data_IF_512485162493
#
_entry.id   IF_512485162493
#
_cell.length_a   1.000
_cell.length_b   1.000
_cell.length_c   1.000
_cell.angle_alpha   90.00
_cell.angle_beta   90.00
_cell.angle_gamma   90.00
#
_symmetry.space_group_name_H-M   'P 1'
#
loop_
_entity.id
_entity.type
_entity.pdbx_description
1 polymer ?
#
# COMPACT_ATOMS: atom_id res chain seq x y z
N UNK A 1 20.82 -7.11 -28.72
CA UNK A 1 19.21 -7.06 -27.97
C UNK A 1 19.37 -7.40 -26.51
N UNK A 2 20.44 -6.79 -25.91
CA UNK A 2 20.70 -6.91 -24.67
C UNK A 2 20.40 -6.05 -24.23
N UNK A 3 20.57 -4.66 -25.20
CA UNK A 3 20.41 -3.17 -24.67
C UNK A 3 18.95 -2.91 -24.60
N UNK A 4 18.51 -2.82 -25.06
CA UNK A 4 16.75 -2.73 -25.09
C UNK A 4 16.13 -3.12 -24.10
N UNK A 5 16.35 -3.78 -23.08
CA UNK A 5 15.78 -4.41 -21.69
C UNK A 5 16.27 -3.51 -20.47
N UNK A 6 17.18 -2.95 -20.09
CA UNK A 6 17.73 -2.14 -18.88
C UNK A 6 17.21 -0.80 -19.50
N UNK A 7 16.36 -0.52 -20.59
CA UNK A 7 16.22 0.97 -21.07
C UNK A 7 14.63 0.50 -20.57
N UNK A 8 13.93 -0.78 -20.92
CA UNK A 8 12.52 -0.99 -20.24
C UNK A 8 13.10 -1.16 -19.02
N UNK A 9 13.48 -1.42 -17.78
CA UNK A 9 13.70 -1.65 -16.23
C UNK A 9 13.71 0.31 -15.87
N UNK A 10 14.63 0.77 -16.56
CA UNK A 10 15.31 2.30 -16.11
C UNK A 10 13.51 2.77 -16.68
N UNK A 11 12.87 2.46 -17.34
CA UNK A 11 11.17 3.22 -17.67
C UNK A 11 10.77 3.03 -16.72
N UNK A 12 10.63 1.79 -16.20
CA UNK A 12 9.25 1.06 -15.02
C UNK A 12 10.05 1.59 -13.93
N UNK A 13 11.17 2.03 -13.44
CA UNK A 13 11.44 2.63 -12.43
C UNK A 13 11.53 3.85 -12.16
N UNK A 14 11.38 4.57 -13.23
CA UNK A 14 10.79 6.03 -13.65
C UNK A 14 9.54 6.27 -13.24
N UNK A 15 8.54 5.54 -14.10
CA UNK A 15 6.94 5.60 -14.00
C UNK A 15 6.81 5.06 -12.38
N UNK A 16 7.58 4.61 -11.68
CA UNK A 16 7.66 4.01 -10.31
C UNK A 16 7.55 5.41 -9.39
N UNK A 17 8.72 5.62 -9.66
CA UNK A 17 9.49 6.79 -8.50
C UNK A 17 8.86 8.38 -8.99
N UNK A 18 8.99 8.61 -10.28
CA UNK A 18 8.87 9.91 -10.04
C UNK A 18 7.35 10.23 -9.57
N UNK A 19 6.41 9.71 -9.59
CA UNK A 19 4.87 10.06 -9.25
C UNK A 19 4.85 9.59 -8.02
N UNK A 20 6.10 9.18 -7.14
CA UNK A 20 6.21 8.57 -5.76
C UNK A 20 6.77 9.51 -5.02
N UNK A 21 7.68 10.34 -5.49
CA UNK A 21 8.16 11.66 -4.96
C UNK A 21 7.32 12.65 -4.26
N UNK A 22 6.49 12.78 -5.59
CA UNK A 22 5.25 14.19 -4.64
C UNK A 22 4.46 13.88 -4.05
N UNK A 23 3.93 12.24 -3.98
CA UNK A 23 3.39 11.57 -3.08
C UNK A 23 3.47 11.30 -1.81
N UNK A 24 5.01 11.06 -1.59
CA UNK A 24 5.82 10.76 0.01
C UNK A 24 5.74 11.67 0.84
N UNK A 25 4.71 13.03 0.96
CA UNK A 25 4.41 13.93 2.09
C UNK A 25 6.07 14.50 2.22
N UNK A 26 6.50 14.62 1.06
CA UNK A 26 7.93 15.37 1.22
C UNK A 26 7.58 17.10 1.52
N UNK A 27 6.14 17.13 0.97
CA UNK A 27 5.35 18.39 0.67
C UNK A 27 3.78 18.20 1.39
N UNK A 28 3.44 18.93 2.18
CA UNK A 28 2.27 18.65 2.96
C UNK A 28 1.28 19.16 1.86
N UNK A 29 0.55 18.05 0.99
CA UNK A 29 -0.24 18.21 0.18
C UNK A 29 -1.61 17.97 0.61
N UNK A 30 -2.44 19.14 0.70
CA UNK A 30 -4.12 18.86 1.53
C UNK A 30 -5.08 17.78 1.07
N UNK A 31 -4.54 17.05 -0.08
CA UNK A 31 -5.44 15.94 -0.06
C UNK A 31 -5.33 14.54 0.72
N UNK A 32 -6.54 14.41 0.96
CA UNK A 32 -6.02 12.33 1.17
C UNK A 32 -5.31 11.85 0.16
N UNK A 33 -4.74 10.45 0.27
CA UNK A 33 -3.67 10.28 -0.32
C UNK A 33 -4.73 9.28 -1.49
N UNK A 34 -5.01 10.10 -2.53
CA UNK A 34 -6.36 9.51 -3.09
C UNK A 34 -5.19 8.14 -4.17
N UNK A 35 -6.21 7.33 -4.49
CA UNK A 35 -6.29 5.74 -5.11
C UNK A 35 -5.47 6.29 -6.50
N UNK A 36 -6.12 7.83 -6.87
CA UNK A 36 -5.09 8.82 -7.89
C UNK A 36 -3.67 8.61 -7.80
N UNK A 37 -3.16 8.78 -6.74
CA UNK A 37 -1.38 9.16 -7.04
C UNK A 37 -0.59 7.64 -7.31
N UNK A 38 -1.21 6.68 -6.75
CA UNK A 38 -0.83 5.44 -7.10
C UNK A 38 -1.32 4.36 -8.20
N UNK A 39 -1.97 4.80 -9.12
CA UNK A 39 -2.20 4.66 -10.37
C UNK A 39 -1.11 4.68 -11.47
N UNK A 40 -0.26 5.75 -11.21
CA UNK A 40 1.06 5.67 -12.44
C UNK A 40 2.55 5.14 -11.77
N UNK A 41 2.87 5.06 -10.30
CA UNK A 41 3.29 3.90 -10.03
C UNK A 41 3.34 2.52 -9.96
N UNK A 42 1.55 2.09 -9.75
CA UNK A 42 1.02 0.51 -10.13
C UNK A 42 1.78 0.56 -11.45
N UNK A 43 1.31 1.20 -12.88
CA UNK A 43 1.78 1.03 -14.22
C UNK A 43 3.56 0.67 -14.34
N UNK A 44 3.86 1.55 -13.84
CA UNK A 44 5.43 1.67 -13.85
C UNK A 44 5.90 0.03 -13.14
N UNK A 45 4.79 -0.35 -11.83
CA UNK A 45 5.49 -1.64 -11.35
C UNK A 45 5.23 -2.89 -12.19
N UNK A 46 3.72 -3.00 -12.60
CA UNK A 46 3.46 -3.84 -13.44
C UNK A 46 4.21 -3.83 -14.79
N UNK A 47 5.00 -2.94 -15.69
CA UNK A 47 5.88 -3.21 -16.44
C UNK A 47 7.21 -3.95 -15.83
N UNK A 48 7.67 -3.34 -14.80
CA UNK A 48 8.62 -4.02 -14.36
C UNK A 48 8.61 -5.50 -13.79
N UNK A 49 7.02 -6.29 -13.77
CA UNK A 49 6.52 -7.29 -13.30
C UNK A 49 6.62 -7.92 -14.70
N UNK A 50 6.23 -7.27 -15.94
CA UNK A 50 5.99 -8.28 -17.15
C UNK A 50 8.06 -8.38 -17.56
N UNK A 51 8.50 -7.20 -17.79
CA UNK A 51 9.84 -8.03 -17.84
C UNK A 51 10.47 -8.69 -17.45
N UNK A 52 10.53 -8.84 -16.03
CA UNK A 52 10.88 -9.85 -15.32
C UNK A 52 10.15 -11.24 -16.11
N UNK A 53 8.90 -11.48 -16.30
CA UNK A 53 8.11 -12.24 -16.66
C UNK A 53 9.15 -13.03 -18.06
N UNK A 54 9.49 -11.64 -18.54
CA UNK A 54 9.81 -11.98 -20.73
C UNK A 54 11.38 -12.46 -19.76
N UNK A 55 11.90 -12.35 -19.08
CA UNK A 55 13.62 -13.01 -18.47
C UNK A 55 13.28 -14.32 -17.96
N UNK A 56 12.48 -14.33 -17.22
CA UNK A 56 11.83 -15.83 -16.95
C UNK A 56 11.64 -17.14 -18.23
N UNK A 57 10.88 -16.18 -18.87
CA UNK A 57 10.60 -17.29 -20.30
C UNK A 57 11.72 -17.81 -20.96
N UNK A 58 12.72 -16.53 -21.58
CA UNK A 58 13.42 -17.05 -21.94
C UNK A 58 14.42 -18.00 -21.24
N UNK A 59 15.21 -17.87 -20.04
CA UNK A 59 16.14 -18.72 -19.56
C UNK A 59 15.26 -20.26 -19.14
N UNK A 60 13.98 -20.63 -19.32
CA UNK A 60 13.46 -21.85 -19.33
C UNK A 60 13.38 -22.65 -20.61
N UNK A 61 13.35 -21.62 -21.87
CA UNK A 61 13.47 -21.83 -22.75
C UNK A 61 15.07 -22.72 -23.65
N UNK A 62 16.06 -22.39 -23.03
CA UNK A 62 17.17 -22.55 -23.27
C UNK A 62 17.93 -23.23 -22.14
N UNK A 63 18.36 -24.86 -22.86
CA UNK A 63 18.80 -25.67 -21.78
C UNK A 63 20.86 -25.29 -22.60
N UNK A 64 20.95 -24.56 -21.40
CA UNK A 64 23.23 -24.71 -21.39
C UNK A 64 23.23 -23.65 -20.05
N UNK A 65 23.86 -23.97 -19.22
CA UNK A 65 24.94 -23.60 -18.41
C UNK A 65 25.53 -22.43 -18.67
N UNK A 66 25.05 -21.28 -17.41
CA UNK A 66 25.85 -20.43 -17.15
C UNK A 66 25.36 -19.75 -15.96
N UNK A 67 26.72 -19.91 -14.41
CA UNK A 67 25.84 -19.87 -13.26
C UNK A 67 25.99 -18.36 -12.49
N UNK A 68 24.95 -18.00 -13.03
CA UNK A 68 23.60 -16.91 -12.43
C UNK A 68 22.58 -18.08 -11.29
N UNK A 69 23.34 -17.94 -10.29
CA UNK A 69 22.69 -19.08 -8.97
C UNK A 69 21.86 -17.55 -8.50
N UNK A 70 21.88 -16.34 -9.17
CA UNK A 70 21.53 -15.04 -8.45
C UNK A 70 19.68 -15.49 -8.85
N UNK A 71 19.18 -16.12 -9.51
CA UNK A 71 17.63 -15.85 -9.87
C UNK A 71 16.93 -17.35 -9.00
N UNK A 72 17.98 -18.25 -8.54
CA UNK A 72 17.53 -19.21 -7.57
C UNK A 72 17.34 -18.63 -6.30
N UNK A 73 18.17 -17.37 -6.31
CA UNK A 73 17.42 -16.27 -4.79
C UNK A 73 16.65 -15.74 -4.94
N UNK A 74 16.79 -15.12 -6.18
CA UNK A 74 15.39 -13.74 -6.07
C UNK A 74 14.05 -14.31 -6.38
N UNK A 75 13.95 -15.19 -6.82
CA UNK A 75 12.51 -16.04 -7.19
C UNK A 75 12.01 -16.50 -5.45
N UNK A 76 12.54 -17.08 -4.77
CA UNK A 76 11.72 -17.40 -3.68
C UNK A 76 11.81 -16.13 -2.81
N UNK A 77 12.96 -15.24 -2.86
CA UNK A 77 12.75 -13.98 -2.23
C UNK A 77 11.63 -13.42 -2.44
N UNK A 78 11.47 -13.20 -3.94
CA UNK A 78 10.05 -12.64 -4.46
C UNK A 78 8.72 -13.06 -3.92
N UNK A 79 8.68 -14.64 -4.25
CA UNK A 79 7.46 -15.31 -3.15
C UNK A 79 7.47 -14.98 -1.94
N UNK A 80 8.01 -14.82 -0.93
CA UNK A 80 8.63 -14.90 -0.14
C UNK A 80 7.67 -12.94 0.58
N UNK A 81 8.11 -12.44 -0.42
CA UNK A 81 7.72 -10.85 -0.09
C UNK A 81 6.48 -11.05 -0.67
N UNK A 82 5.54 -12.05 -1.71
CA UNK A 82 4.69 -11.60 -2.69
C UNK A 82 3.37 -12.59 -0.73
N UNK A 83 3.92 -13.27 -0.37
CA UNK A 83 3.10 -14.02 0.95
C UNK A 83 3.20 -13.18 1.90
N UNK A 84 4.12 -12.59 2.22
CA UNK A 84 4.04 -11.13 3.40
C UNK A 84 3.11 -10.34 3.07
N UNK A 85 3.12 -9.74 1.77
CA UNK A 85 2.17 -8.93 1.31
C UNK A 85 0.58 -9.62 1.23
N UNK A 86 0.67 -10.44 1.01
CA UNK A 86 -0.75 -11.04 1.12
C UNK A 86 -1.67 -11.33 2.06
N UNK A 87 -0.65 -12.17 2.86
CA UNK A 87 -0.63 -12.18 4.88
C UNK A 87 -0.86 -10.50 5.03
N UNK A 88 -0.72 -9.27 5.08
CA UNK A 88 -0.95 -7.80 5.30
C UNK A 88 -2.08 -7.80 4.85
N UNK A 89 -2.44 -8.07 3.66
CA UNK A 89 -4.06 -7.68 2.91
C UNK A 89 -5.05 -8.49 3.95
N UNK A 90 -4.58 -9.74 4.38
CA UNK A 90 -5.87 -10.43 4.73
C UNK A 90 -6.05 -10.29 5.90
N UNK A 91 -5.15 -9.87 6.63
CA UNK A 91 -5.17 -9.09 8.02
C UNK A 91 -6.01 -8.10 8.03
N UNK A 92 -5.48 -7.27 7.11
CA UNK A 92 -6.87 -5.84 6.90
C UNK A 92 -7.94 -5.87 6.79
N UNK A 93 -8.30 -7.12 5.99
CA UNK A 93 -9.66 -7.42 5.32
C UNK A 93 -10.73 -7.62 5.97
N UNK A 94 -10.19 -8.45 8.00
CA UNK A 94 -10.90 -8.34 8.82
C UNK A 94 -11.58 -6.87 9.23
N UNK A 95 -10.59 -5.84 9.26
CA UNK A 95 -11.36 -4.87 9.63
C UNK A 95 -12.27 -3.78 8.60
N UNK A 96 -12.43 -4.74 7.55
CA UNK A 96 -13.55 -3.83 6.72
C UNK A 96 -14.69 -4.74 6.54
N UNK A 97 -15.08 -5.59 7.70
CA UNK A 97 -16.14 -6.15 8.09
C UNK A 97 -17.34 -5.31 8.41
N UNK A 98 -17.13 -4.37 9.37
CA UNK A 98 -18.07 -3.54 9.36
C UNK A 98 -17.76 -2.05 9.04
N UNK A 99 -18.25 -0.88 9.34
CA UNK A 99 -17.80 0.52 9.31
C UNK A 99 -17.49 0.90 10.77
N UNK A 100 -18.04 0.29 12.22
CA UNK A 100 -17.38 0.52 12.97
C UNK A 100 -15.79 -0.05 14.03
N UNK A 101 -15.57 -0.93 12.90
CA UNK A 101 -14.37 -1.60 13.22
C UNK A 101 -13.06 -0.82 12.59
N UNK A 102 -13.88 -0.60 11.24
CA UNK A 102 -12.84 0.00 10.74
C UNK A 102 -12.77 1.21 10.74
N UNK A 103 -13.59 2.40 11.56
CA UNK A 103 -13.26 3.67 12.47
C UNK A 103 -12.58 3.69 13.23
N UNK A 104 -12.81 2.56 14.49
CA UNK A 104 -12.10 2.25 15.57
C UNK A 104 -10.74 2.02 15.09
N UNK A 105 -10.23 1.03 14.11
CA UNK A 105 -8.80 0.44 13.71
C UNK A 105 -8.29 1.82 13.25
N UNK A 106 -8.59 2.47 12.39
CA UNK A 106 -8.06 3.47 12.11
C UNK A 106 -7.92 4.95 13.59
N UNK A 107 -8.86 4.92 14.11
CA UNK A 107 -9.21 6.09 15.44
C UNK A 107 -8.13 5.65 15.84
N UNK A 108 -7.77 4.73 16.37
CA UNK A 108 -6.55 3.83 17.74
C UNK A 108 -5.59 4.15 16.79
N UNK A 109 -5.30 3.73 15.78
CA UNK A 109 -3.71 4.46 14.73
C UNK A 109 -3.30 5.85 14.76
N UNK A 110 -4.65 6.43 14.29
CA UNK A 110 -4.30 8.11 14.54
C UNK A 110 -5.14 8.67 15.14
N UNK A 111 -5.22 8.60 16.79
CA UNK A 111 -6.38 9.43 17.58
C UNK A 111 -6.08 11.01 17.57
N UNK A 112 -4.98 11.41 16.83
CA UNK A 112 -5.40 13.04 16.99
C UNK A 112 -5.74 13.38 15.54
N UNK A 113 -6.65 12.71 14.81
CA UNK A 113 -7.26 12.91 13.74
C UNK A 113 -9.20 13.47 13.93
N UNK A 114 -8.73 14.31 14.14
CA UNK A 114 -10.16 14.91 14.04
C UNK A 114 -11.51 14.36 13.14
N UNK A 115 -10.99 14.08 11.47
CA UNK A 115 -11.64 13.04 10.73
C UNK A 115 -12.37 12.04 11.21
N UNK A 116 -11.17 11.18 11.68
CA UNK A 116 -11.69 9.75 11.80
C UNK A 116 -11.97 9.67 13.21
N UNK A 117 -11.85 10.37 14.31
CA UNK A 117 -13.03 10.64 15.12
C UNK A 117 -14.09 11.23 15.15
N UNK A 118 -14.63 11.86 14.33
CA UNK A 118 -15.98 12.36 14.19
C UNK A 118 -16.55 11.28 13.26
N UNK A 119 -15.25 10.75 12.38
CA UNK A 119 -16.68 9.19 11.27
C UNK A 119 -16.50 8.04 12.88
N UNK A 120 -15.78 7.89 13.71
CA UNK A 120 -16.11 7.04 14.67
C UNK A 120 -17.01 7.48 15.35
N UNK A 121 -17.50 8.17 16.29
CA UNK A 121 -18.31 8.74 16.97
C UNK A 121 -19.74 8.28 16.20
N UNK A 122 -19.90 9.02 15.41
CA UNK A 122 -20.89 8.67 14.48
C UNK A 122 -21.34 7.27 14.19
N UNK A 123 -20.23 6.79 13.97
CA UNK A 123 -21.12 5.30 14.09
C UNK A 123 -21.45 4.83 15.45
N UNK A 124 -20.77 5.17 16.36
CA UNK A 124 -21.49 4.82 17.66
C UNK A 124 -22.63 5.71 17.97
N UNK A 125 -22.85 6.79 17.67
CA UNK A 125 -24.14 7.34 17.82
C UNK A 125 -25.11 6.61 17.06
N UNK A 126 -24.79 6.15 16.04
CA UNK A 126 -25.60 5.17 14.84
C UNK A 126 -26.30 3.55 16.16
N UNK A 127 -24.97 3.16 16.72
CA UNK A 127 -25.34 1.65 17.45
C UNK A 127 -25.89 2.10 19.10
N UNK A 128 -26.26 3.43 19.23
CA UNK A 128 -27.11 3.98 20.23
C UNK A 128 -25.81 4.45 21.50
N UNK A 129 -24.31 4.49 21.40
CA UNK A 129 -23.77 4.48 22.43
C UNK A 129 -23.14 6.06 22.41
N UNK A 130 -23.98 6.32 23.01
CA UNK A 130 -23.99 8.06 22.90
C UNK A 130 -22.77 8.40 24.17
N UNK A 131 -22.56 7.70 25.14
CA UNK A 131 -21.70 8.03 26.21
C UNK A 131 -19.95 8.05 25.63
N UNK A 132 -20.06 6.23 24.41
CA UNK A 132 -18.66 5.93 23.96
C UNK A 132 -18.56 7.51 22.89
N UNK A 133 -19.36 7.69 21.98
CA UNK A 133 -18.69 8.56 21.10
C UNK A 133 -18.68 10.40 21.90
N UNK A 134 -19.40 10.68 23.19
CA UNK A 134 -19.17 11.71 23.49
C UNK A 134 -17.65 11.71 24.07
N UNK A 135 -16.93 10.87 24.82
CA UNK A 135 -15.81 10.42 24.91
C UNK A 135 -14.54 10.58 23.77
N UNK A 136 -15.30 10.31 22.82
CA UNK A 136 -14.48 9.95 21.80
C UNK A 136 -14.19 11.89 21.33
N UNK A 137 -15.05 12.46 20.98
CA UNK A 137 -15.04 13.62 20.95
C UNK A 137 -14.46 14.87 21.58
N UNK A 138 -14.61 14.45 22.99
CA UNK A 138 -14.04 15.69 24.10
C UNK A 138 -12.75 14.89 24.48
N UNK A 139 -12.19 14.12 23.88
CA UNK A 139 -10.34 13.67 24.37
C UNK A 139 -9.79 14.89 23.00
N UNK A 140 -10.10 15.12 21.77
CA UNK A 140 -9.50 15.28 20.60
C UNK A 140 -10.16 17.03 20.45
N UNK A 141 -11.80 17.46 20.85
CA UNK A 141 -11.38 18.83 20.96
C UNK A 141 -10.84 19.61 22.60
N UNK A 142 -10.71 18.62 23.24
CA UNK A 142 -10.61 19.44 24.73
C UNK A 142 -11.18 20.18 25.42
N UNK A 143 -12.28 19.73 25.19
CA UNK A 143 -13.42 20.48 25.78
C UNK A 143 -13.85 19.81 27.03
N UNK A 144 -12.55 19.55 27.79
CA UNK A 144 -12.50 19.45 29.41
C UNK A 144 -11.24 20.45 29.91
N UNK A 145 -10.53 20.69 29.78
CA UNK A 145 -9.10 21.41 30.14
C UNK A 145 -10.13 22.87 30.56
#
# INVERSE_FOLDING_TARGET
EKDNSDGRVLLGLAWVVGPLLPASHIFTIGTVLAERLLFVPSLGYCMLVGVLVERFRSVSGQKKRSGNNAQAVIIPLFVVLLALLAQRVLSRNKDWKDNRTLWNRDFRTNPNNVKLAKAYASELELAGKLDEAYHVIKDITGLGA
#
